data_IF_904458779917
#
_entry.id   IF_904458779917
#
_cell.length_a   1.000
_cell.length_b   1.000
_cell.length_c   1.000
_cell.angle_alpha   90.00
_cell.angle_beta   90.00
_cell.angle_gamma   90.00
#
_symmetry.space_group_name_H-M   'P 1'
#
loop_
_entity.id
_entity.type
_entity.pdbx_description
1 polymer ?
#
# COMPACT_ATOMS: atom_id res chain seq x y z
N UNK A 1 -22.14 13.64 14.06
CA UNK A 1 -22.18 12.92 12.97
C UNK A 1 -21.23 11.76 12.51
N UNK A 2 -21.97 9.99 13.21
CA UNK A 2 -20.94 9.17 13.47
C UNK A 2 -19.63 8.69 12.27
N UNK A 3 -18.76 9.18 12.07
CA UNK A 3 -17.57 9.17 10.95
C UNK A 3 -16.99 7.92 11.52
N UNK A 4 -17.37 7.00 12.74
CA UNK A 4 -17.49 5.33 12.80
C UNK A 4 -17.65 4.22 11.92
N UNK A 5 -18.83 4.37 11.54
CA UNK A 5 -19.27 3.57 10.71
C UNK A 5 -19.16 3.13 8.92
N UNK A 6 -18.02 4.48 8.58
CA UNK A 6 -18.00 4.37 7.08
C UNK A 6 -17.07 3.48 6.89
N UNK A 7 -15.61 3.14 7.22
CA UNK A 7 -14.68 2.27 6.56
C UNK A 7 -13.61 1.73 7.40
N UNK A 8 -14.07 0.53 7.70
CA UNK A 8 -13.01 -0.20 8.73
C UNK A 8 -12.43 -0.90 8.08
N UNK A 9 -11.49 -0.49 6.74
CA UNK A 9 -11.04 -1.37 6.17
C UNK A 9 -9.65 -1.67 6.91
N UNK A 10 -9.44 -2.22 7.28
CA UNK A 10 -7.99 -3.30 8.46
C UNK A 10 -7.59 -4.17 7.23
N UNK A 11 -6.42 -3.50 6.40
CA UNK A 11 -5.11 -4.71 5.52
C UNK A 11 -4.77 -4.72 6.41
N UNK A 12 -4.16 -6.41 6.36
CA UNK A 12 -2.93 -6.65 7.41
C UNK A 12 -2.22 -7.81 6.54
N UNK A 13 -0.88 -7.23 6.45
CA UNK A 13 0.23 -8.34 5.55
C UNK A 13 0.87 -8.85 6.65
N UNK A 14 1.08 -10.54 6.41
CA UNK A 14 1.62 -11.15 7.72
C UNK A 14 2.39 -12.20 6.66
N UNK A 15 3.62 -12.59 7.37
CA UNK A 15 4.50 -14.08 6.58
C UNK A 15 3.35 -15.31 7.04
N UNK A 16 3.14 -15.95 6.22
CA UNK A 16 2.56 -17.14 6.14
C UNK A 16 3.28 -18.46 6.14
N UNK A 17 4.88 -18.25 7.03
CA UNK A 17 5.30 -19.34 6.90
C UNK A 17 4.74 -19.87 7.97
N UNK A 18 4.08 -21.29 7.93
CA UNK A 18 4.02 -22.53 8.78
C UNK A 18 3.58 -22.58 9.78
N UNK A 19 3.56 -21.45 10.90
CA UNK A 19 3.60 -21.29 12.17
C UNK A 19 1.92 -21.50 12.34
N UNK A 20 1.33 -21.86 13.31
CA UNK A 20 -0.20 -21.92 14.07
C UNK A 20 0.22 -21.03 14.82
N UNK A 21 0.04 -19.77 14.20
CA UNK A 21 -0.77 -18.22 14.11
C UNK A 21 -1.66 -18.85 15.69
N UNK A 22 -1.77 -18.44 16.94
CA UNK A 22 -2.19 -18.66 18.21
C UNK A 22 -3.03 -17.12 18.05
N UNK A 23 -4.38 -17.13 17.41
CA UNK A 23 -4.77 -15.67 17.40
C UNK A 23 -5.01 -15.68 18.95
N UNK A 24 -3.69 -14.35 19.36
CA UNK A 24 -4.06 -13.62 20.81
C UNK A 24 -5.71 -13.13 20.39
N UNK A 25 -6.27 -14.09 21.83
CA UNK A 25 -7.10 -13.45 22.05
C UNK A 25 -7.09 -11.82 22.31
N UNK A 26 -8.23 -11.33 21.38
CA UNK A 26 -8.51 -9.74 21.40
C UNK A 26 -9.36 -9.93 22.73
N UNK A 27 -9.22 -9.50 24.14
CA UNK A 27 -10.02 -9.29 25.42
C UNK A 27 -11.24 -9.42 24.91
N UNK A 28 -11.82 -8.74 24.04
CA UNK A 28 -13.56 -8.68 23.63
C UNK A 28 -14.36 -9.56 22.92
N UNK A 29 -13.42 -10.80 23.31
CA UNK A 29 -14.60 -12.42 22.53
C UNK A 29 -14.95 -12.09 20.96
N UNK A 30 -14.67 -11.10 20.23
CA UNK A 30 -15.41 -10.98 18.80
C UNK A 30 -14.12 -11.71 17.85
N UNK A 31 -14.71 -12.85 17.57
CA UNK A 31 -13.78 -13.05 16.30
C UNK A 31 -13.75 -12.46 15.24
N UNK A 32 -12.95 -11.57 14.52
CA UNK A 32 -12.67 -11.10 13.53
C UNK A 32 -12.05 -11.90 12.14
N UNK A 33 -13.61 -12.03 11.48
CA UNK A 33 -12.93 -12.94 10.09
C UNK A 33 -12.72 -11.88 9.32
N UNK A 34 -11.39 -12.43 8.41
CA UNK A 34 -11.41 -11.67 7.31
C UNK A 34 -12.21 -11.65 6.42
N UNK A 35 -12.89 -10.75 5.22
CA UNK A 35 -13.60 -10.83 4.08
C UNK A 35 -12.91 -11.46 3.14
N UNK A 36 -11.69 -11.28 3.05
CA UNK A 36 -11.24 -11.84 2.09
C UNK A 36 -9.66 -12.02 2.06
N UNK A 37 -8.78 -13.15 1.48
CA UNK A 37 -7.34 -13.50 1.54
C UNK A 37 -6.49 -13.23 0.71
N UNK A 38 -5.51 -12.77 0.42
CA UNK A 38 -4.37 -12.82 -1.11
C UNK A 38 -3.50 -13.39 -0.66
N UNK A 39 -3.19 -14.53 -1.08
CA UNK A 39 -1.43 -15.04 -1.01
C UNK A 39 -0.67 -14.30 -1.88
N UNK A 40 0.69 -13.90 -1.43
CA UNK A 40 0.86 -12.99 -2.36
C UNK A 40 2.48 -13.61 -3.03
N UNK A 41 2.85 -15.20 -2.20
CA UNK A 41 4.37 -16.01 -1.94
C UNK A 41 5.16 -15.28 -1.72
N UNK A 42 5.51 -13.61 -1.29
CA UNK A 42 6.89 -13.01 -1.20
C UNK A 42 6.55 -11.92 0.10
N UNK A 43 7.73 -11.60 0.55
CA UNK A 43 7.51 -11.03 1.46
C UNK A 43 6.87 -9.42 1.41
N UNK A 44 5.95 -9.36 2.04
CA UNK A 44 5.47 -7.87 2.37
C UNK A 44 6.21 -6.87 2.77
N UNK A 45 6.77 -5.54 2.01
CA UNK A 45 7.44 -4.51 2.31
C UNK A 45 7.20 -3.20 2.91
N UNK A 46 6.34 -3.22 2.63
CA UNK A 46 4.49 -1.88 2.78
C UNK A 46 3.41 -1.97 2.66
N UNK A 47 2.48 -1.80 3.18
CA UNK A 47 1.43 -1.72 2.72
C UNK A 47 0.83 -0.10 2.87
N UNK A 48 -0.29 0.56 2.20
CA UNK A 48 -0.95 1.81 2.35
C UNK A 48 -2.15 1.57 1.60
N UNK A 49 -3.61 1.85 2.53
CA UNK A 49 -4.47 2.33 2.05
C UNK A 49 -4.68 3.75 1.21
N UNK A 50 -5.61 3.52 0.08
CA UNK A 50 -5.13 4.55 -0.57
C UNK A 50 -6.77 5.01 -0.96
N UNK A 51 -7.62 5.91 0.24
CA UNK A 51 -8.65 5.97 -0.01
C UNK A 51 -9.13 7.03 -1.50
N UNK A 52 -10.43 6.51 -1.71
CA UNK A 52 -11.16 7.89 -2.62
C UNK A 52 -12.14 8.63 -1.81
N UNK A 53 -11.92 9.93 -2.41
CA UNK A 53 -12.30 11.14 -1.80
C UNK A 53 -13.83 11.30 -2.54
N UNK A 54 -14.21 10.29 -3.23
CA UNK A 54 -16.00 10.10 -3.73
C UNK A 54 -16.56 9.00 -3.18
N UNK A 55 -17.60 9.13 -2.15
CA UNK A 55 -18.76 8.35 -1.91
C UNK A 55 -18.69 6.89 -2.73
N UNK A 56 -18.79 6.00 -2.02
CA UNK A 56 -19.08 4.77 -2.64
C UNK A 56 -17.97 4.26 -3.52
N UNK A 57 -16.89 4.56 -3.89
CA UNK A 57 -15.97 4.42 -4.80
C UNK A 57 -15.00 3.40 -3.55
N UNK A 58 -14.76 2.14 -3.73
CA UNK A 58 -13.70 1.22 -3.12
C UNK A 58 -12.45 1.66 -2.59
N UNK A 59 -12.05 2.10 -1.55
CA UNK A 59 -10.54 1.81 -1.15
C UNK A 59 -9.35 1.22 -2.56
N UNK A 60 -8.70 1.97 -2.57
CA UNK A 60 -7.58 1.02 -2.80
C UNK A 60 -6.07 0.46 -1.98
N UNK A 61 -5.81 -0.68 -1.70
CA UNK A 61 -4.77 -1.34 -1.42
C UNK A 61 -3.39 -1.36 -2.12
N UNK A 62 -2.50 -0.49 -1.86
CA UNK A 62 -0.68 -0.63 -2.57
C UNK A 62 -0.11 -1.49 -1.30
N UNK A 63 0.49 -2.23 -2.17
CA UNK A 63 1.35 -3.16 -1.66
C UNK A 63 2.46 -3.76 -2.09
N UNK A 64 3.90 -2.99 -1.83
CA UNK A 64 4.84 -3.12 -2.16
C UNK A 64 5.52 -4.43 -1.57
N UNK A 65 6.13 -5.28 -2.31
CA UNK A 65 6.73 -6.70 -2.15
C UNK A 65 8.32 -6.87 -2.44
N UNK A 66 9.02 -7.56 -2.14
CA UNK A 66 10.22 -8.06 -2.33
C UNK A 66 10.91 -7.49 -3.97
N UNK A 67 10.48 -7.36 -5.28
CA UNK A 67 10.26 -6.79 -6.03
C UNK A 67 8.98 -6.30 -7.09
N UNK A 68 8.02 -6.01 -6.40
CA UNK A 68 6.43 -5.52 -6.96
C UNK A 68 6.08 -4.84 -6.43
N UNK A 69 5.15 -3.92 -7.07
CA UNK A 69 4.28 -3.16 -6.65
C UNK A 69 2.90 -3.13 -6.79
N UNK A 70 1.87 -3.64 -6.09
CA UNK A 70 0.92 -4.49 -6.25
C UNK A 70 -0.38 -3.57 -6.08
N UNK A 71 -1.27 -3.07 -6.48
CA UNK A 71 -2.30 -2.75 -6.14
C UNK A 71 -3.55 -3.38 -6.45
N UNK A 72 -4.54 -3.21 -5.93
CA UNK A 72 -5.82 -3.79 -4.96
C UNK A 72 -6.95 -3.10 -4.96
N UNK A 73 -8.15 -4.08 -5.30
CA UNK A 73 -9.21 -2.77 -4.07
C UNK A 73 -9.77 -3.42 -3.03
N UNK A 74 -10.25 -3.03 -1.75
CA UNK A 74 -10.70 -3.17 -0.77
C UNK A 74 -11.70 -4.93 -0.83
N UNK A 75 -11.71 -4.80 -1.92
CA UNK A 75 -12.77 -6.32 -2.36
C UNK A 75 -11.76 -7.54 -3.10
N UNK A 76 -10.84 -7.19 -2.78
CA UNK A 76 -9.74 -8.16 -3.55
C UNK A 76 -9.64 -8.07 -4.68
N UNK A 77 -9.52 -7.28 -5.33
CA UNK A 77 -9.43 -7.56 -6.98
C UNK A 77 -7.98 -6.86 -7.41
N UNK A 78 -7.76 -7.81 -7.89
CA UNK A 78 -6.22 -6.70 -8.51
C UNK A 78 -6.55 -5.85 -9.76
N UNK A 79 -6.22 -5.02 -8.97
CA UNK A 79 -6.03 -3.59 -10.15
C UNK A 79 -4.98 -3.61 -11.18
N UNK A 80 -3.67 -3.57 -10.70
CA UNK A 80 -2.61 -3.77 -11.17
C UNK A 80 -1.22 -4.47 -10.49
N UNK A 81 -0.37 -4.74 -11.33
CA UNK A 81 1.14 -5.29 -10.55
C UNK A 81 1.70 -5.11 -11.49
N UNK A 82 3.14 -4.02 -11.15
CA UNK A 82 4.39 -3.70 -11.61
C UNK A 82 5.21 -4.70 -11.02
N UNK A 83 6.07 -4.96 -12.21
CA UNK A 83 7.46 -5.77 -11.81
C UNK A 83 8.76 -4.65 -11.66
N UNK A 84 9.09 -4.72 -10.47
CA UNK A 84 10.46 -3.87 -10.19
C UNK A 84 11.22 -4.51 -10.03
N UNK A 85 12.61 -3.69 -11.15
CA UNK A 85 13.98 -4.19 -11.32
C UNK A 85 14.88 -4.06 -10.21
N UNK A 86 13.94 -3.66 -8.77
CA UNK A 86 14.85 -3.14 -7.46
C UNK A 86 14.28 -3.61 -6.34
N UNK A 87 14.64 -3.67 -5.01
CA UNK A 87 14.03 -4.10 -4.46
C UNK A 87 13.58 -2.49 -3.10
N UNK A 88 12.46 -2.52 -3.36
CA UNK A 88 11.89 -1.46 -2.57
C UNK A 88 12.24 -1.17 -1.35
N UNK A 89 13.22 0.34 -0.69
CA UNK A 89 13.44 0.14 0.48
C UNK A 89 11.86 1.02 1.98
N UNK A 90 11.34 1.71 0.80
CA UNK A 90 10.35 2.26 1.50
C UNK A 90 9.34 3.19 0.33
N UNK A 91 8.19 3.10 0.58
CA UNK A 91 7.30 3.74 -0.64
C UNK A 91 5.73 4.09 0.03
N UNK A 92 5.77 5.27 -0.54
CA UNK A 92 4.32 5.47 -0.45
C UNK A 92 3.50 5.92 -1.91
N UNK A 93 1.97 5.45 -1.45
CA UNK A 93 1.04 5.96 -2.82
C UNK A 93 0.01 6.88 -2.02
N UNK A 94 -0.91 7.41 -2.89
CA UNK A 94 -1.90 8.42 -3.37
C UNK A 94 -2.35 8.70 -4.57
N UNK A 95 -3.60 8.59 -4.47
CA UNK A 95 -4.22 9.23 -5.77
C UNK A 95 -3.91 10.51 -6.19
N UNK A 96 -3.89 10.73 -7.27
CA UNK A 96 -3.87 11.96 -7.93
C UNK A 96 -5.58 13.11 -7.69
N UNK A 97 -5.20 13.95 -7.83
CA UNK A 97 -6.17 15.08 -7.43
C UNK A 97 -6.70 15.56 -8.75
N UNK A 98 -5.22 15.56 -9.72
CA UNK A 98 -5.47 16.33 -10.85
C UNK A 98 -5.77 15.43 -12.45
N UNK A 99 -5.76 14.12 -11.89
CA UNK A 99 -5.92 13.34 -13.56
C UNK A 99 -6.82 12.23 -13.00
N UNK A 100 -7.75 12.47 -12.44
CA UNK A 100 -8.48 11.22 -12.15
C UNK A 100 -7.97 10.48 -11.37
N UNK A 101 -8.73 9.10 -11.60
CA UNK A 101 -8.37 7.72 -10.28
C UNK A 101 -7.07 7.18 -10.18
N UNK A 102 -5.79 8.17 -10.68
CA UNK A 102 -4.83 7.24 -11.18
C UNK A 102 -3.87 7.85 -9.63
N UNK A 103 -3.00 6.25 -9.61
CA UNK A 103 -2.49 5.73 -8.30
C UNK A 103 -0.91 6.87 -8.27
N UNK A 104 -0.86 7.69 -7.70
CA UNK A 104 0.70 7.73 -7.65
C UNK A 104 1.69 7.01 -6.73
N UNK A 105 2.54 6.48 -7.09
CA UNK A 105 3.76 6.04 -5.92
C UNK A 105 5.16 6.20 -6.22
N UNK A 106 5.39 6.75 -4.78
CA UNK A 106 7.03 7.43 -4.74
C UNK A 106 7.36 5.74 -4.15
N UNK A 107 8.34 5.16 -4.74
CA UNK A 107 9.34 4.09 -4.44
C UNK A 107 10.86 4.96 -4.63
N UNK A 108 11.05 3.98 -2.97
CA UNK A 108 12.90 4.80 -2.95
C UNK A 108 13.73 3.06 -2.79
N UNK A 109 14.52 3.13 -3.60
CA UNK A 109 15.27 2.04 -3.71
C UNK A 109 16.84 1.80 -3.22
N UNK A 110 17.43 0.81 -3.02
CA UNK A 110 18.48 0.98 -2.98
C UNK A 110 19.37 0.53 -4.52
N UNK A 111 20.41 1.06 -5.18
CA UNK A 111 21.23 2.32 -4.29
C UNK A 111 20.20 3.92 -4.64
N UNK A 112 20.13 4.56 -3.32
CA UNK A 112 19.86 5.41 -3.64
C UNK A 112 18.79 6.45 -4.38
N UNK A 113 18.15 5.46 -4.90
CA UNK A 113 17.02 6.15 -5.95
C UNK A 113 16.19 6.21 -5.30
N UNK A 114 15.11 7.51 -5.74
CA UNK A 114 13.51 8.04 -5.38
C UNK A 114 12.85 8.06 -6.79
N UNK A 115 12.06 6.76 -7.29
CA UNK A 115 10.92 6.72 -8.54
C UNK A 115 9.72 7.25 -8.16
N UNK A 116 9.06 7.90 -8.98
CA UNK A 116 7.78 8.08 -9.36
C UNK A 116 6.99 7.23 -10.33
N UNK A 117 6.17 6.59 -9.89
CA UNK A 117 4.87 5.75 -10.93
C UNK A 117 3.70 6.46 -10.56
N UNK A 118 3.52 6.51 -11.88
CA UNK A 118 1.70 6.48 -12.19
C UNK A 118 1.29 5.42 -12.81
N UNK A 119 0.45 4.99 -12.42
CA UNK A 119 -0.03 2.83 -11.86
C UNK A 119 1.37 2.66 -12.15
N UNK A 120 0.96 1.45 -13.53
CA UNK A 120 2.55 0.77 -13.87
C UNK A 120 3.80 1.89 -14.45
N UNK A 121 3.53 2.83 -14.97
CA UNK A 121 4.26 3.89 -16.02
C UNK A 121 5.31 4.54 -14.91
N UNK A 122 6.60 4.46 -15.00
CA UNK A 122 7.60 5.25 -14.39
C UNK A 122 7.32 6.72 -14.96
N UNK A 123 7.62 7.51 -14.56
CA UNK A 123 7.05 9.12 -14.61
C UNK A 123 8.53 9.98 -14.50
N UNK A 124 9.17 9.75 -13.47
CA UNK A 124 10.26 10.58 -12.57
C UNK A 124 11.30 9.07 -12.00
N UNK A 125 12.51 10.26 -12.18
CA UNK A 125 13.69 8.99 -10.97
C UNK A 125 14.28 9.45 -10.91
N UNK A 126 14.89 9.73 -9.77
CA UNK A 126 16.54 10.74 -9.19
C UNK A 126 17.25 10.01 -8.47
N UNK A 127 18.21 10.01 -7.98
CA UNK A 127 19.54 10.02 -7.01
C UNK A 127 19.15 10.92 -5.78
N UNK A 128 19.08 10.14 -4.91
CA UNK A 128 19.23 11.06 -3.43
C UNK A 128 20.21 10.87 -2.73
N UNK A 129 21.15 12.12 -1.85
CA UNK A 129 22.43 11.56 -1.69
C UNK A 129 22.60 10.79 -0.16
N UNK A 130 21.16 10.34 0.22
CA UNK A 130 21.14 9.55 1.60
C UNK A 130 20.49 8.31 1.63
N UNK A 131 20.42 7.31 2.26
CA UNK A 131 19.70 6.15 2.25
C UNK A 131 18.29 6.36 2.72
N UNK A 132 16.93 6.21 2.02
CA UNK A 132 15.97 6.92 2.17
C UNK A 132 15.63 5.36 3.48
N UNK A 133 14.83 5.62 4.47
CA UNK A 133 13.87 5.09 5.62
C UNK A 133 12.14 5.03 5.60
N UNK A 134 11.93 6.19 5.38
CA UNK A 134 10.35 6.45 4.95
C UNK A 134 10.49 7.60 4.03
N UNK A 135 8.86 7.91 3.69
CA UNK A 135 8.17 8.75 2.84
C UNK A 135 7.41 8.96 3.26
N UNK A 136 6.72 10.26 3.42
CA UNK A 136 5.66 11.11 4.30
C UNK A 136 5.24 11.66 3.46
N UNK A 137 4.08 12.31 3.25
CA UNK A 137 3.23 13.28 2.24
C UNK A 137 3.12 14.26 3.82
N UNK A 138 3.47 15.66 3.19
CA UNK A 138 3.05 16.82 4.04
C UNK A 138 1.97 17.90 3.29
N UNK A 139 1.39 18.60 4.16
CA UNK A 139 0.50 20.08 3.68
C UNK A 139 1.79 21.07 4.59
N UNK A 140 2.03 21.79 3.74
CA UNK A 140 2.78 23.19 4.27
C UNK A 140 2.07 24.01 3.75
N UNK A 141 1.47 24.99 4.69
CA UNK A 141 1.10 26.39 4.42
C UNK A 141 2.13 27.32 4.54
N UNK A 142 2.06 28.09 3.19
CA UNK A 142 3.33 29.34 3.44
C UNK A 142 2.70 30.64 3.94
#
# INVERSE_FOLDING_TARGET
>A
MDISSRYQTLAVAGDQSGGKEKTDDIKTGKRISPDWVLGIGESVGELCVVQSQQKDVPATIVVTKSRSLTALLDTGVVVFMKKLDFTPLCSLSFKSEWQGDKIISLVASDPQTLMVFENTSLKWAAQIPFKPVSIKRGSFKV
#
